data_IF_906664118851
#
_entry.id   IF_906664118851
#
_cell.length_a   1.000
_cell.length_b   1.000
_cell.length_c   1.000
_cell.angle_alpha   90.00
_cell.angle_beta   90.00
_cell.angle_gamma   90.00
#
_symmetry.space_group_name_H-M   'P 1'
#
loop_
_entity.id
_entity.type
_entity.pdbx_description
1 polymer ?
#
# COMPACT_ATOMS: atom_id res chain seq x y z
N UNK A 1 15.71 -47.51 32.87
CA UNK A 1 15.29 -46.25 32.62
C UNK A 1 15.06 -44.94 33.40
N UNK A 2 15.79 -44.22 34.01
CA UNK A 2 15.41 -43.01 34.54
C UNK A 2 14.83 -41.90 33.74
N UNK A 3 13.47 -41.53 34.01
CA UNK A 3 12.32 -40.94 33.65
C UNK A 3 12.64 -39.58 34.38
N UNK A 4 13.51 -38.15 33.89
CA UNK A 4 13.57 -37.36 34.37
C UNK A 4 12.27 -36.92 34.45
N UNK A 5 11.61 -36.35 35.35
CA UNK A 5 10.14 -35.51 35.54
C UNK A 5 10.85 -34.16 35.51
N UNK A 6 10.71 -32.88 34.78
CA UNK A 6 10.92 -32.03 34.26
C UNK A 6 9.71 -31.53 35.46
N UNK A 7 10.49 -30.57 36.41
CA UNK A 7 9.52 -30.01 37.39
C UNK A 7 8.61 -29.10 36.79
N UNK A 8 7.43 -28.78 36.33
CA UNK A 8 6.80 -27.64 35.61
C UNK A 8 6.80 -26.35 37.14
N UNK A 9 7.98 -25.49 36.30
CA UNK A 9 8.33 -24.06 36.88
C UNK A 9 6.84 -23.19 37.21
N UNK A 10 5.89 -23.43 38.40
CA UNK A 10 5.03 -23.18 38.40
C UNK A 10 4.99 -22.10 38.58
N UNK A 11 6.00 -20.97 39.18
CA UNK A 11 6.54 -19.41 39.36
C UNK A 11 6.42 -18.91 38.25
N UNK A 12 7.32 -19.27 37.08
CA UNK A 12 7.73 -18.78 36.08
C UNK A 12 6.17 -18.07 35.23
N UNK A 13 5.09 -19.54 35.16
CA UNK A 13 4.14 -18.91 34.43
C UNK A 13 3.27 -17.76 35.30
N UNK A 14 2.89 -17.84 36.40
CA UNK A 14 2.14 -16.84 37.27
C UNK A 14 2.87 -15.26 36.28
N UNK A 15 3.91 -15.06 36.63
CA UNK A 15 5.33 -13.98 35.94
C UNK A 15 4.96 -13.75 34.85
N UNK A 16 4.90 -14.73 33.65
CA UNK A 16 4.42 -14.20 32.46
C UNK A 16 3.20 -13.90 32.40
N UNK A 17 2.20 -14.56 33.14
CA UNK A 17 0.88 -14.09 33.12
C UNK A 17 0.04 -12.70 33.24
N UNK A 18 1.09 -12.48 34.94
CA UNK A 18 1.20 -11.08 34.92
C UNK A 18 1.55 -10.23 34.03
N UNK A 19 2.57 -9.82 33.92
CA UNK A 19 3.23 -9.41 32.28
C UNK A 19 2.41 -9.58 31.55
N UNK A 20 1.67 -10.65 30.77
CA UNK A 20 0.99 -10.74 29.97
C UNK A 20 -0.28 -9.74 30.02
N UNK A 21 -0.68 -9.66 31.32
CA UNK A 21 -2.37 -9.23 31.98
C UNK A 21 -1.93 -7.17 32.05
N UNK A 22 -0.67 -7.38 32.61
CA UNK A 22 -0.62 -5.77 32.57
C UNK A 22 0.02 -4.98 31.21
N UNK A 23 0.13 -6.43 30.27
CA UNK A 23 0.55 -5.74 28.79
C UNK A 23 -0.89 -5.58 28.18
N UNK A 24 -1.70 -5.89 28.43
CA UNK A 24 -2.81 -6.37 28.16
C UNK A 24 -4.25 -5.49 28.90
N UNK A 25 -3.85 -4.34 29.47
CA UNK A 25 -4.89 -4.01 30.40
C UNK A 25 -5.12 -3.12 28.94
N UNK A 26 -6.01 -2.41 29.17
CA UNK A 26 -7.72 -1.20 28.22
C UNK A 26 -7.12 0.16 28.77
N UNK A 27 -6.65 0.07 30.26
CA UNK A 27 -5.82 0.98 30.48
C UNK A 27 -4.49 1.95 30.52
N UNK A 28 -3.74 0.56 29.78
CA UNK A 28 -2.53 1.13 29.10
C UNK A 28 -2.48 2.03 27.82
N UNK A 29 -3.36 1.50 27.07
CA UNK A 29 -3.78 2.60 25.74
C UNK A 29 -4.81 3.51 25.66
N UNK A 30 -5.97 2.96 26.31
CA UNK A 30 -6.71 3.82 26.43
C UNK A 30 -7.38 4.89 28.14
N UNK A 31 -7.77 5.59 27.97
CA UNK A 31 -8.54 6.52 28.59
C UNK A 31 -9.98 6.22 29.10
N UNK A 32 -10.23 6.95 29.96
CA UNK A 32 -12.06 6.27 30.86
C UNK A 32 -12.54 7.72 29.27
N UNK A 33 -12.22 8.75 28.96
CA UNK A 33 -12.80 9.56 27.97
C UNK A 33 -12.79 8.84 26.91
N UNK A 34 -11.46 7.99 26.35
CA UNK A 34 -11.62 7.37 24.85
C UNK A 34 -12.71 6.26 24.51
N UNK A 35 -12.75 5.53 26.04
CA UNK A 35 -13.69 4.43 26.34
C UNK A 35 -15.34 4.77 25.96
N UNK A 36 -15.33 6.15 25.97
CA UNK A 36 -17.21 6.68 25.17
C UNK A 36 -17.18 6.75 23.83
N UNK A 37 -16.30 6.84 23.46
CA UNK A 37 -16.39 6.65 21.90
C UNK A 37 -15.75 5.55 21.30
N UNK A 38 -15.79 4.32 21.82
CA UNK A 38 -15.38 2.83 21.43
C UNK A 38 -15.43 2.51 20.18
N UNK A 39 -15.93 3.23 18.67
CA UNK A 39 -16.64 3.08 17.65
C UNK A 39 -14.84 3.57 16.89
N UNK A 40 -14.26 4.76 17.36
CA UNK A 40 -12.74 4.83 17.16
C UNK A 40 -11.37 3.80 18.22
N UNK A 41 -12.04 2.88 18.92
CA UNK A 41 -11.11 2.36 19.62
C UNK A 41 -10.41 0.88 18.35
N UNK A 42 -9.27 0.53 18.85
CA UNK A 42 -9.07 -1.02 18.89
C UNK A 42 -9.68 -2.60 19.46
N UNK A 43 -10.76 -2.82 18.70
CA UNK A 43 -11.59 -3.40 18.94
C UNK A 43 -11.37 -4.25 19.63
N UNK A 44 -10.22 -5.05 18.39
CA UNK A 44 -9.18 -6.27 18.58
C UNK A 44 -8.40 -6.30 19.44
N UNK A 45 -7.83 -5.25 20.28
CA UNK A 45 -7.34 -4.83 21.51
C UNK A 45 -7.92 -5.34 22.44
N UNK A 46 -9.36 -4.23 22.84
CA UNK A 46 -9.99 -4.85 23.53
C UNK A 46 -10.54 -5.87 24.05
N UNK A 47 -10.48 -7.10 22.71
CA UNK A 47 -10.96 -8.50 23.47
C UNK A 47 -10.05 -8.82 23.38
N UNK A 48 -8.31 -8.41 23.03
CA UNK A 48 -7.40 -9.21 23.08
C UNK A 48 -7.28 -10.34 22.08
N UNK A 49 -7.25 -10.00 21.05
CA UNK A 49 -7.62 -11.03 19.80
C UNK A 49 -6.87 -10.20 18.63
N UNK A 50 -5.82 -8.99 18.89
CA UNK A 50 -4.86 -8.24 18.34
C UNK A 50 -4.08 -9.55 16.66
N UNK A 51 -3.56 -10.63 17.45
CA UNK A 51 -3.05 -11.43 16.57
C UNK A 51 -4.11 -12.05 15.44
N UNK A 52 -5.52 -12.21 15.87
CA UNK A 52 -6.41 -12.72 14.93
C UNK A 52 -7.15 -11.38 13.97
N UNK A 53 -6.48 -10.31 13.89
CA UNK A 53 -6.92 -9.55 13.10
C UNK A 53 -7.56 -10.34 11.31
N UNK A 54 -6.47 -10.69 11.17
CA UNK A 54 -6.29 -10.94 9.24
C UNK A 54 -6.68 -12.17 9.35
N UNK A 55 -7.17 -13.43 10.96
CA UNK A 55 -7.29 -14.48 10.76
C UNK A 55 -8.69 -14.38 11.19
N UNK A 56 -9.56 -16.09 10.54
CA UNK A 56 -11.02 -16.51 10.88
C UNK A 56 -10.80 -16.47 12.44
N UNK A 57 -11.61 -16.11 12.92
CA UNK A 57 -12.15 -15.77 14.22
C UNK A 57 -13.04 -17.32 14.57
N UNK A 58 -12.59 -18.22 15.49
CA UNK A 58 -13.89 -19.36 15.83
C UNK A 58 -14.67 -18.43 16.92
N UNK A 59 -16.20 -18.41 16.78
CA UNK A 59 -17.24 -17.84 18.06
C UNK A 59 -16.43 -18.29 19.53
N UNK A 60 -16.35 -19.79 19.37
CA UNK A 60 -16.28 -20.22 21.12
C UNK A 60 -14.46 -19.23 21.27
N UNK A 61 -13.62 -19.23 20.73
CA UNK A 61 -12.96 -18.21 20.98
C UNK A 61 -12.89 -16.88 21.15
N UNK A 62 -13.87 -15.90 19.97
CA UNK A 62 -14.37 -14.64 20.49
C UNK A 62 -14.81 -14.61 22.09
N UNK A 63 -15.95 -15.88 22.00
CA UNK A 63 -16.81 -15.71 23.41
C UNK A 63 -15.96 -15.54 24.25
N UNK A 64 -14.76 -16.85 24.57
CA UNK A 64 -14.05 -17.16 25.65
C UNK A 64 -13.03 -15.74 26.31
N UNK A 65 -12.62 -15.14 25.00
CA UNK A 65 -12.08 -13.50 25.67
C UNK A 65 -12.99 -12.89 25.72
N UNK A 66 -14.05 -12.43 25.30
CA UNK A 66 -15.18 -11.70 25.88
C UNK A 66 -15.36 -12.07 27.51
N UNK A 67 -15.88 -13.21 27.46
CA UNK A 67 -16.35 -13.78 29.19
C UNK A 67 -14.82 -13.00 29.85
N UNK A 68 -13.52 -13.27 29.53
CA UNK A 68 -12.75 -13.32 30.61
C UNK A 68 -12.43 -12.04 30.56
N UNK A 69 -12.74 -11.24 29.89
CA UNK A 69 -13.03 -9.42 29.40
C UNK A 69 -13.71 -9.08 30.08
N UNK A 70 -15.13 -9.15 30.15
CA UNK A 70 -16.00 -8.78 31.21
C UNK A 70 -16.06 -8.85 32.56
N UNK A 71 -15.39 -10.39 33.54
CA UNK A 71 -15.06 -10.45 34.33
C UNK A 71 -14.23 -9.47 34.96
N UNK A 72 -12.91 -9.24 34.07
CA UNK A 72 -11.89 -8.38 34.99
C UNK A 72 -12.51 -6.31 34.86
N UNK A 73 -13.22 -6.45 33.78
CA UNK A 73 -13.92 -5.24 33.95
C UNK A 73 -15.50 -4.75 34.31
N UNK A 74 -15.54 -5.94 34.88
CA UNK A 74 -17.11 -5.70 35.26
C UNK A 74 -17.46 -4.31 36.20
N UNK A 75 -18.69 -3.68 36.48
CA UNK A 75 -18.51 -2.62 36.98
C UNK A 75 -19.21 -3.24 38.66
N UNK A 76 -19.51 -4.07 39.22
CA UNK A 76 -19.09 -4.68 40.78
C UNK A 76 -17.76 -4.77 41.09
N UNK A 77 -17.13 -4.44 40.08
CA UNK A 77 -15.31 -4.37 40.83
C UNK A 77 -15.56 -3.28 41.39
N UNK A 78 -15.61 -2.20 41.22
CA UNK A 78 -15.73 -0.53 41.37
C UNK A 78 -14.59 -0.13 41.04
N UNK A 79 -13.35 -0.68 40.17
CA UNK A 79 -11.96 -0.28 39.73
C UNK A 79 -12.48 0.73 38.32
N UNK A 80 -13.71 -0.03 37.41
CA UNK A 80 -13.10 0.06 36.04
C UNK A 80 -14.24 1.30 36.33
N UNK A 81 -14.87 2.08 34.95
CA UNK A 81 -15.54 2.71 34.34
C UNK A 81 -16.58 1.62 33.78
N UNK A 82 -18.14 2.19 33.92
CA UNK A 82 -19.04 1.49 32.90
C UNK A 82 -18.73 1.31 31.76
N UNK A 83 -18.18 2.57 30.87
CA UNK A 83 -18.04 2.43 29.65
C UNK A 83 -16.60 1.60 29.51
N UNK A 84 -15.73 1.12 30.17
CA UNK A 84 -14.68 -0.06 29.62
C UNK A 84 -15.81 -1.03 29.34
N UNK A 85 -16.84 -1.87 30.33
CA UNK A 85 -17.54 -2.79 30.31
C UNK A 85 -17.96 -2.74 29.06
N UNK A 86 -19.19 -1.05 28.56
CA UNK A 86 -19.86 -1.17 27.33
C UNK A 86 -18.94 -1.28 26.07
N UNK A 87 -17.46 -0.73 26.43
CA UNK A 87 -17.23 -0.82 25.38
C UNK A 87 -16.85 -2.09 24.66
N UNK A 88 -16.36 -3.36 25.80
CA UNK A 88 -16.04 -4.78 25.77
C UNK A 88 -17.45 -4.98 24.85
N UNK A 89 -18.38 -5.20 25.56
CA UNK A 89 -20.08 -5.44 25.25
C UNK A 89 -20.09 -4.87 23.91
N UNK A 90 -19.34 -3.81 23.25
CA UNK A 90 -19.59 -3.69 21.84
C UNK A 90 -18.68 -4.20 20.62
N UNK A 91 -17.79 -3.95 21.33
CA UNK A 91 -16.60 -4.55 20.71
C UNK A 91 -17.27 -6.64 20.21
N UNK A 92 -17.55 -7.19 21.06
CA UNK A 92 -18.01 -8.76 20.78
C UNK A 92 -18.95 -8.64 19.78
N UNK A 93 -20.07 -7.27 20.01
CA UNK A 93 -21.52 -7.53 19.16
C UNK A 93 -20.83 -7.10 17.60
N UNK A 94 -19.75 -6.34 17.92
CA UNK A 94 -19.41 -5.98 16.38
C UNK A 94 -18.45 -7.19 16.03
N UNK A 95 -17.38 -7.79 16.33
CA UNK A 95 -16.77 -8.88 16.31
C UNK A 95 -17.34 -10.35 16.07
N UNK A 96 -18.31 -10.48 16.30
CA UNK A 96 -18.79 -11.62 16.40
C UNK A 96 -19.99 -11.56 14.79
N UNK A 97 -20.40 -10.65 14.54
CA UNK A 97 -21.42 -10.39 13.32
C UNK A 97 -20.43 -9.94 12.17
N UNK A 98 -20.16 -10.93 10.70
CA UNK A 98 -19.38 -10.38 9.61
C UNK A 98 -18.97 -9.40 9.08
N UNK A 99 -20.62 -9.39 8.82
CA UNK A 99 -20.73 -7.80 8.16
C UNK A 99 -20.70 -6.59 8.95
N UNK A 100 -20.65 -6.71 10.38
CA UNK A 100 -20.06 -5.07 11.51
C UNK A 100 -18.76 -5.13 10.98
N UNK A 101 -17.63 -6.66 11.42
CA UNK A 101 -17.01 -7.22 11.90
C UNK A 101 -16.02 -6.18 10.71
N UNK A 102 -16.56 -6.72 9.46
CA UNK A 102 -15.77 -6.15 8.26
C UNK A 102 -15.80 -4.85 7.69
N UNK A 103 -17.26 -4.09 8.13
CA UNK A 103 -17.28 -2.98 8.14
C UNK A 103 -16.24 -1.99 8.94
N UNK A 104 -16.05 -2.94 10.27
CA UNK A 104 -15.14 -2.11 10.92
C UNK A 104 -13.39 -2.38 10.73
N UNK A 105 -13.23 -3.43 9.92
CA UNK A 105 -11.97 -3.89 9.63
C UNK A 105 -11.44 -2.56 8.57
N UNK A 106 -12.80 -2.25 7.81
CA UNK A 106 -12.26 -1.46 6.43
C UNK A 106 -11.97 0.11 7.09
N UNK A 107 -12.86 0.62 8.21
CA UNK A 107 -12.66 1.92 8.91
C UNK A 107 -11.59 1.80 9.75
N UNK A 108 -11.01 0.69 10.21
CA UNK A 108 -9.86 0.59 11.59
C UNK A 108 -8.59 0.43 11.00
N UNK A 109 -7.83 1.34 9.72
CA UNK A 109 -7.18 0.71 8.97
C UNK A 109 -6.18 1.42 8.45
N UNK A 110 -4.78 1.13 8.61
CA UNK A 110 -3.74 1.78 8.56
C UNK A 110 -3.80 2.19 7.00
N UNK A 111 -4.12 3.58 6.28
CA UNK A 111 -4.37 4.22 5.29
C UNK A 111 -2.81 5.57 4.62
N UNK A 112 -1.83 4.75 5.76
CA UNK A 112 -0.40 5.46 5.04
C UNK A 112 0.23 4.97 3.62
N UNK A 113 -0.06 6.06 3.03
CA UNK A 113 0.42 5.28 1.53
C UNK A 113 2.21 6.40 1.52
N UNK A 114 2.79 5.41 0.84
CA UNK A 114 4.48 6.19 0.76
C UNK A 114 4.42 7.29 -0.39
N UNK A 115 5.46 7.89 0.94
CA UNK A 115 4.98 9.68 0.14
C UNK A 115 5.91 10.05 -1.09
N UNK A 116 6.25 10.74 -1.99
CA UNK A 116 6.90 11.08 -3.10
C UNK A 116 8.13 11.60 -2.52
N UNK A 117 9.20 10.46 -2.10
CA UNK A 117 10.78 11.07 -2.18
C UNK A 117 11.59 9.83 -3.10
N UNK A 118 12.60 10.47 -2.34
CA UNK A 118 13.88 9.73 -3.77
C UNK A 118 13.92 8.10 -2.71
N UNK A 119 14.14 7.23 -3.37
CA UNK A 119 13.76 5.98 -2.44
C UNK A 119 14.93 5.00 -3.10
N UNK A 120 15.83 4.19 -2.24
CA UNK A 120 17.23 3.10 -2.77
C UNK A 120 15.67 1.94 -3.36
N UNK A 121 17.02 1.31 -4.36
CA UNK A 121 16.01 0.26 -4.93
C UNK A 121 15.25 -1.14 -3.45
N UNK A 122 15.80 -1.12 -2.82
CA UNK A 122 15.41 -1.87 -1.13
C UNK A 122 14.48 -1.01 -0.58
N UNK A 123 14.42 -0.35 -0.34
CA UNK A 123 12.87 0.96 0.20
C UNK A 123 12.55 0.60 -0.54
N UNK A 124 12.44 1.10 -2.14
CA UNK A 124 11.33 0.62 -2.90
C UNK A 124 10.59 -0.14 -2.94
N UNK A 125 11.05 -1.67 -2.37
CA UNK A 125 10.10 -2.97 -2.82
C UNK A 125 9.50 -3.28 -1.40
N UNK A 126 10.05 -3.00 0.12
CA UNK A 126 9.81 -2.72 1.19
C UNK A 126 8.78 -2.16 1.23
N UNK A 127 8.96 -0.52 1.05
CA UNK A 127 7.40 0.49 1.38
C UNK A 127 6.56 0.22 0.47
N UNK A 128 6.52 0.06 -0.65
CA UNK A 128 5.53 0.25 -1.73
C UNK A 128 5.15 -1.53 -1.62
N UNK A 129 5.73 -2.28 -1.33
CA UNK A 129 5.54 -3.85 -1.88
C UNK A 129 4.54 -4.13 -0.33
N UNK A 130 4.82 -3.63 0.56
CA UNK A 130 4.14 -3.31 2.03
C UNK A 130 2.92 -2.83 1.49
N UNK A 131 2.93 -1.39 1.37
CA UNK A 131 1.47 -0.87 0.95
C UNK A 131 0.44 -1.32 -0.02
N UNK A 132 1.29 -2.04 -0.99
CA UNK A 132 0.06 -2.81 -2.14
C UNK A 132 0.03 -4.07 -1.13
N UNK A 133 0.64 -4.88 -0.48
CA UNK A 133 0.14 -6.02 0.31
C UNK A 133 -0.80 -5.53 1.07
N UNK A 134 -1.10 -4.54 1.87
CA UNK A 134 -1.57 -4.18 2.91
C UNK A 134 -2.88 -3.90 2.61
N UNK A 135 -2.92 -3.21 0.79
CA UNK A 135 -4.30 -2.46 0.25
C UNK A 135 -5.03 -3.72 0.07
N UNK A 136 -4.17 -5.20 -1.14
CA UNK A 136 -5.06 -6.31 -1.70
C UNK A 136 -6.18 -6.50 -0.80
N UNK A 137 -6.35 -6.56 0.50
CA UNK A 137 -6.81 -7.34 1.04
C UNK A 137 -8.39 -6.89 0.72
N UNK A 138 -8.55 -5.25 0.01
CA UNK A 138 -9.77 -4.83 -0.57
C UNK A 138 -10.15 -4.68 -1.42
N UNK A 139 -9.46 -5.81 -2.20
CA UNK A 139 -9.69 -6.25 -3.82
C UNK A 139 -10.97 -7.36 -3.85
N UNK A 140 -11.34 -6.70 -4.93
CA UNK A 140 -12.55 -7.87 -5.17
C UNK A 140 -12.22 -8.93 -6.08
N UNK A 141 -11.05 -8.80 -6.98
CA UNK A 141 -10.51 -9.44 -7.81
C UNK A 141 -9.47 -10.18 -7.06
N UNK A 142 -9.45 -11.71 -6.72
CA UNK A 142 -7.99 -12.44 -6.29
C UNK A 142 -7.55 -13.42 -7.06
N UNK A 143 -6.52 -14.04 -7.28
CA UNK A 143 -5.43 -13.34 -6.36
C UNK A 143 -4.47 -12.09 -6.75
N UNK A 144 -4.49 -10.86 -6.08
CA UNK A 144 -3.92 -9.67 -6.37
C UNK A 144 -2.41 -10.27 -6.40
N UNK A 145 -1.72 -10.05 -7.64
CA UNK A 145 -0.19 -9.60 -8.08
C UNK A 145 0.38 -8.88 -7.43
N UNK A 146 1.73 -9.74 -6.73
CA UNK A 146 2.69 -8.95 -6.18
C UNK A 146 3.43 -8.13 -6.76
N UNK A 147 4.12 -6.81 -6.05
CA UNK A 147 4.83 -6.25 -6.75
C UNK A 147 6.05 -6.54 -7.56
N UNK A 148 7.02 -8.07 -6.95
CA UNK A 148 7.98 -8.88 -6.96
C UNK A 148 8.97 -8.31 -6.72
N UNK A 149 10.28 -8.79 -7.37
CA UNK A 149 11.76 -8.07 -6.83
C UNK A 149 12.56 -7.72 -8.31
N UNK A 150 13.57 -7.52 -8.09
CA UNK A 150 14.30 -6.79 -9.40
C UNK A 150 14.51 -7.90 -10.47
N UNK A 151 14.34 -9.40 -10.24
CA UNK A 151 14.58 -10.19 -11.21
C UNK A 151 12.97 -10.40 -11.72
N UNK A 152 11.84 -9.68 -11.65
CA UNK A 152 10.60 -9.60 -12.33
C UNK A 152 10.38 -9.74 -13.72
N UNK A 153 9.75 -10.12 -14.55
CA UNK A 153 9.52 -10.18 -15.26
C UNK A 153 9.06 -8.50 -16.08
N UNK A 154 9.27 -8.04 -17.71
CA UNK A 154 8.35 -7.49 -17.76
C UNK A 154 6.86 -7.14 -17.84
N UNK A 155 6.53 -8.53 -18.43
CA UNK A 155 5.25 -9.03 -18.66
C UNK A 155 4.69 -9.09 -16.92
N UNK A 156 5.25 -9.27 -16.49
CA UNK A 156 4.53 -9.47 -14.71
C UNK A 156 4.98 -8.10 -14.11
N UNK A 157 5.24 -7.16 -14.62
CA UNK A 157 5.44 -5.57 -14.29
C UNK A 157 4.18 -4.97 -14.74
N UNK A 158 3.81 -5.15 -15.91
CA UNK A 158 2.89 -4.63 -16.65
C UNK A 158 1.49 -4.88 -16.39
N UNK A 159 1.38 -6.42 -15.68
CA UNK A 159 0.00 -7.27 -15.28
C UNK A 159 -0.15 -6.76 -13.86
N UNK A 160 0.96 -6.53 -13.64
CA UNK A 160 0.72 -5.94 -11.97
C UNK A 160 0.11 -4.27 -11.62
N UNK A 161 0.57 -3.36 -13.19
CA UNK A 161 0.30 -2.46 -13.01
C UNK A 161 -0.47 -2.01 -13.55
N UNK A 162 -1.11 -3.09 -14.14
CA UNK A 162 -2.75 -3.13 -14.92
C UNK A 162 -3.62 -3.49 -14.29
N UNK A 163 -3.06 -4.11 -13.25
CA UNK A 163 -4.58 -4.46 -12.07
C UNK A 163 -4.95 -3.31 -11.28
N UNK A 164 -3.73 -3.24 -10.66
CA UNK A 164 -3.46 -1.56 -9.44
C UNK A 164 -3.91 -0.47 -10.46
N UNK A 165 -4.18 -0.04 -11.76
CA UNK A 165 -4.61 0.61 -12.74
C UNK A 165 -5.97 1.10 -12.50
N UNK A 166 -6.57 -0.47 -12.28
CA UNK A 166 -7.74 -0.93 -12.55
C UNK A 166 -8.64 -2.03 -11.29
N UNK A 167 -8.28 -1.01 -10.38
CA UNK A 167 -8.11 -1.54 -9.00
C UNK A 167 -9.97 -1.81 -8.71
N UNK A 168 -10.58 -2.58 -8.43
CA UNK A 168 -11.82 -2.60 -7.86
C UNK A 168 -11.79 -3.27 -6.56
N UNK A 169 -12.52 -2.39 -5.46
CA UNK A 169 -13.00 -2.13 -3.94
C UNK A 169 -14.09 -2.69 -3.68
N UNK A 170 -13.98 -3.38 -2.55
CA UNK A 170 -15.26 -4.26 -1.77
C UNK A 170 -15.48 -3.09 -0.84
N UNK A 171 -14.09 -2.79 -0.04
CA UNK A 171 -13.95 -1.36 0.68
C UNK A 171 -15.61 -0.38 1.37
N UNK A 172 -15.86 -0.76 2.27
CA UNK A 172 -16.93 0.43 2.70
C UNK A 172 -16.78 1.36 3.91
N UNK A 173 -17.21 2.39 4.03
CA UNK A 173 -16.71 3.44 4.80
C UNK A 173 -18.45 3.75 5.52
N UNK A 174 -19.23 2.48 5.97
CA UNK A 174 -20.75 2.36 6.74
C UNK A 174 -20.36 2.93 8.32
N UNK A 175 -19.46 2.53 8.93
CA UNK A 175 -18.93 2.47 10.37
C UNK A 175 -19.28 3.64 10.35
N UNK A 176 -18.99 4.86 10.01
CA UNK A 176 -19.06 6.32 10.31
C UNK A 176 -20.61 6.54 10.69
N UNK A 177 -21.76 5.75 10.00
CA UNK A 177 -23.00 6.63 9.64
C UNK A 177 -23.82 6.54 11.05
N UNK A 178 -23.30 5.71 11.65
CA UNK A 178 -24.23 6.16 13.19
C UNK A 178 -24.29 6.59 14.13
N UNK A 179 -23.78 8.38 13.80
CA UNK A 179 -23.68 9.51 14.39
C UNK A 179 -24.66 10.59 14.42
N UNK A 180 -25.09 10.33 13.32
CA UNK A 180 -26.40 11.53 12.79
C UNK A 180 -27.94 11.23 13.20
N UNK A 181 -28.38 9.93 13.96
CA UNK A 181 -30.16 9.78 14.00
C UNK A 181 -30.35 9.32 15.94
N UNK A 182 -30.12 9.63 16.88
CA UNK A 182 -30.47 9.57 17.89
C UNK A 182 -31.03 11.21 18.82
N UNK A 183 -31.32 11.77 17.10
CA UNK A 183 -32.55 12.97 18.03
C UNK A 183 -33.80 12.53 17.36
N UNK A 184 -34.53 11.95 18.38
CA UNK A 184 -36.00 11.87 18.33
C UNK A 184 -37.06 13.24 17.68
N UNK A 185 -37.19 12.62 16.71
CA UNK A 185 -38.59 13.31 16.10
C UNK A 185 -38.98 12.97 14.91
N UNK A 186 -39.69 12.10 14.82
CA UNK A 186 -40.94 11.72 13.79
C UNK A 186 -41.77 12.61 12.92
N UNK A 187 -40.87 13.15 11.57
CA UNK A 187 -41.62 13.43 10.64
C UNK A 187 -40.78 13.42 9.25
N UNK A 188 -40.41 12.90 8.14
CA UNK A 188 -40.01 12.96 7.46
C UNK A 188 -38.52 13.74 6.69
N UNK A 189 -38.17 12.82 5.31
CA UNK A 189 -37.54 12.75 4.69
C UNK A 189 -35.90 12.32 4.63
N UNK A 190 -35.88 10.81 4.83
CA UNK A 190 -34.76 10.13 3.88
C UNK A 190 -33.18 10.64 4.16
N UNK A 191 -32.88 10.59 5.75
CA UNK A 191 -31.37 10.62 6.30
C UNK A 191 -30.71 9.63 5.27
N UNK A 192 -30.84 8.83 4.61
CA UNK A 192 -30.22 7.45 4.04
C UNK A 192 -29.57 7.84 3.07
N UNK A 193 -30.17 9.29 1.45
CA UNK A 193 -29.47 9.21 0.74
C UNK A 193 -28.40 10.42 0.80
N UNK A 194 -28.25 10.92 1.89
CA UNK A 194 -27.48 11.90 2.02
C UNK A 194 -25.88 11.03 2.72
N UNK A 195 -26.05 10.18 3.55
CA UNK A 195 -25.14 9.29 3.93
C UNK A 195 -24.59 8.70 2.85
N UNK A 196 -24.88 7.74 2.01
CA UNK A 196 -25.16 6.91 0.64
C UNK A 196 -23.73 7.84 -0.07
N UNK A 197 -23.84 9.32 0.06
CA UNK A 197 -23.76 9.92 -1.09
C UNK A 197 -22.23 10.68 0.02
N UNK A 198 -22.08 10.98 0.74
CA UNK A 198 -21.03 10.69 1.89
C UNK A 198 -20.05 9.71 1.07
N UNK A 199 -20.68 8.24 1.78
CA UNK A 199 -20.01 6.84 1.88
C UNK A 199 -18.98 7.10 0.23
N UNK A 200 -19.86 7.15 -1.30
CA UNK A 200 -19.61 7.20 -2.30
C UNK A 200 -18.72 8.47 -2.81
N UNK A 201 -18.57 9.11 -2.16
CA UNK A 201 -17.20 10.20 -2.25
C UNK A 201 -16.03 9.59 -1.50
N UNK A 202 -15.80 9.28 0.24
CA UNK A 202 -14.95 8.47 0.54
C UNK A 202 -14.70 7.26 -0.13
N UNK A 203 -15.50 6.64 -0.63
CA UNK A 203 -14.70 5.29 -1.71
C UNK A 203 -14.19 5.91 -2.89
N UNK A 204 -14.78 7.17 -3.64
CA UNK A 204 -14.20 7.32 -4.65
C UNK A 204 -12.76 8.12 -4.59
N UNK A 205 -12.64 8.77 -3.40
CA UNK A 205 -11.29 9.58 -3.21
C UNK A 205 -10.21 8.03 -2.71
N UNK A 206 -10.98 7.08 -1.92
CA UNK A 206 -9.97 6.45 -1.83
C UNK A 206 -9.31 5.08 -3.12
N UNK A 207 -10.12 5.38 -3.84
CA UNK A 207 -10.08 4.78 -5.52
C UNK A 207 -8.76 5.56 -6.05
N UNK A 208 -9.00 6.76 -6.20
CA UNK A 208 -8.08 8.06 -6.40
C UNK A 208 -6.79 8.05 -5.81
N UNK A 209 -6.80 8.28 -4.77
CA UNK A 209 -5.35 7.88 -3.77
C UNK A 209 -4.63 6.42 -4.60
N UNK A 210 -5.41 5.46 -4.37
CA UNK A 210 -4.36 4.02 -4.58
C UNK A 210 -4.28 4.44 -6.85
N UNK A 211 -4.66 4.94 -7.13
CA UNK A 211 -4.15 5.42 -8.47
C UNK A 211 -2.92 6.28 -8.47
N UNK A 212 -3.33 7.03 -8.08
CA UNK A 212 -2.19 8.33 -7.87
C UNK A 212 -0.66 7.68 -7.22
N UNK A 213 -1.15 6.46 -5.90
CA UNK A 213 -0.05 5.65 -5.32
C UNK A 213 0.80 4.90 -6.36
N UNK A 214 -0.68 4.09 -7.35
CA UNK A 214 0.09 3.43 -8.57
C UNK A 214 0.80 3.92 -9.81
N UNK A 215 0.41 5.64 -9.77
CA UNK A 215 1.57 6.34 -10.48
C UNK A 215 2.56 6.74 -10.70
N UNK A 216 2.43 6.79 -9.25
CA UNK A 216 3.77 7.73 -8.24
C UNK A 216 5.13 6.40 -8.07
N UNK A 217 4.11 4.86 -7.75
CA UNK A 217 5.02 3.69 -8.02
C UNK A 217 5.59 3.36 -9.25
N UNK A 218 4.75 3.61 -10.55
CA UNK A 218 5.33 3.41 -11.38
C UNK A 218 6.53 4.61 -12.04
N UNK A 219 6.53 5.50 -11.69
CA UNK A 219 7.43 6.25 -11.65
C UNK A 219 9.10 6.35 -11.11
N UNK A 220 8.83 5.86 -9.86
CA UNK A 220 9.39 5.25 -8.97
C UNK A 220 10.31 3.89 -8.98
N UNK A 221 9.47 2.97 -10.08
CA UNK A 221 10.23 1.71 -10.36
C UNK A 221 11.59 1.50 -10.70
N UNK A 222 12.52 1.16 -10.07
CA UNK A 222 13.84 1.43 -10.98
C UNK A 222 13.96 0.01 -11.99
N UNK A 223 12.69 -1.16 -11.58
CA UNK A 223 12.81 -2.21 -13.44
C UNK A 223 12.43 -1.18 -14.85
N UNK A 224 11.84 -0.01 -14.40
CA UNK A 224 11.35 0.75 -15.94
C UNK A 224 12.04 1.80 -16.22
N UNK A 225 12.89 2.22 -15.20
CA UNK A 225 14.11 3.53 -15.13
C UNK A 225 15.23 2.74 -15.72
N UNK A 226 15.09 2.17 -15.54
CA UNK A 226 17.02 1.17 -16.19
C UNK A 226 16.91 1.02 -17.24
N UNK A 227 15.39 0.90 -18.01
CA UNK A 227 15.18 0.65 -19.48
C UNK A 227 14.90 2.37 -20.23
N UNK A 228 14.75 3.02 -19.50
CA UNK A 228 14.27 4.50 -20.32
C UNK A 228 15.94 4.56 -20.79
N UNK A 229 16.44 4.42 -19.98
CA UNK A 229 17.98 5.03 -20.89
C UNK A 229 18.14 3.93 -21.90
N UNK A 230 17.81 2.77 -21.76
CA UNK A 230 18.39 1.63 -22.91
C UNK A 230 17.06 1.88 -24.50
N UNK A 231 16.04 1.99 -23.74
CA UNK A 231 14.92 2.26 -24.68
C UNK A 231 14.74 3.40 -25.64
N UNK A 232 15.33 4.71 -25.10
CA UNK A 232 15.40 5.92 -26.00
C UNK A 232 15.94 5.44 -27.67
N UNK A 233 15.20 4.17 -27.92
CA UNK A 233 15.77 3.74 -29.47
C UNK A 233 14.77 4.82 -30.10
N UNK A 234 15.18 6.03 -30.81
CA UNK A 234 14.79 6.91 -31.50
C UNK A 234 14.09 5.98 -32.90
N UNK A 235 12.91 5.05 -32.95
CA UNK A 235 12.18 4.29 -34.36
C UNK A 235 12.39 5.35 -35.64
N UNK A 236 11.99 6.75 -35.03
CA UNK A 236 11.88 7.63 -35.71
C UNK A 236 12.96 8.10 -36.63
N UNK A 237 14.57 7.53 -36.13
CA UNK A 237 15.46 8.09 -36.75
C UNK A 237 16.10 6.75 -37.16
N UNK A 238 15.87 5.70 -37.15
CA UNK A 238 15.89 4.55 -37.66
C UNK A 238 15.16 4.38 -39.06
N UNK A 239 15.63 5.51 -40.27
CA UNK A 239 15.11 6.03 -41.64
C UNK A 239 16.37 5.89 -42.28
N UNK A 240 15.94 5.75 -43.72
CA UNK A 240 17.54 5.82 -44.82
C UNK A 240 18.31 5.01 -44.77
N UNK A 241 18.32 3.83 -44.11
CA UNK A 241 19.72 2.60 -43.95
C UNK A 241 20.37 2.69 -42.81
N UNK A 242 19.89 3.86 -41.91
CA UNK A 242 20.95 3.76 -40.32
C UNK A 242 20.50 2.76 -39.89
N UNK A 243 21.37 2.50 -38.96
CA UNK A 243 20.86 1.45 -38.15
C UNK A 243 20.89 1.83 -36.54
N UNK A 244 20.41 0.77 -35.52
CA UNK A 244 20.12 1.57 -33.88
C UNK A 244 21.55 1.71 -33.36
N UNK A 245 22.85 1.03 -34.33
CA UNK A 245 23.81 0.92 -33.54
C UNK A 245 24.75 2.76 -33.99
N UNK A 246 24.63 2.55 -35.36
CA UNK A 246 25.11 3.92 -36.07
C UNK A 246 24.47 5.06 -35.29
N UNK A 247 22.92 5.02 -35.14
CA UNK A 247 22.28 6.57 -33.96
C UNK A 247 22.77 6.32 -32.75
N UNK A 248 22.78 5.19 -32.16
CA UNK A 248 23.07 5.45 -30.81
C UNK A 248 24.95 6.34 -30.50
N UNK A 249 25.93 5.96 -31.87
CA UNK A 249 27.08 6.42 -31.56
C UNK A 249 27.13 7.84 -31.61
N UNK A 250 26.32 8.02 -33.07
CA UNK A 250 26.06 9.88 -33.18
C UNK A 250 25.38 10.28 -32.18
N UNK A 251 24.24 9.78 -31.56
CA UNK A 251 23.95 10.37 -30.18
C UNK A 251 25.08 10.94 -28.86
N UNK A 252 25.85 9.54 -28.57
CA UNK A 252 26.47 9.77 -27.96
C UNK A 252 27.93 10.57 -28.49
N UNK A 253 28.46 10.80 -29.55
CA UNK A 253 29.36 11.82 -30.08
C UNK A 253 28.82 12.75 -30.06
N UNK A 254 27.62 13.68 -30.38
CA UNK A 254 26.60 14.83 -30.28
C UNK A 254 27.08 15.39 -28.62
N UNK A 255 26.89 14.37 -27.71
CA UNK A 255 26.30 14.58 -26.25
C UNK A 255 28.01 15.27 -25.18
N UNK A 256 29.00 14.69 -26.29
CA UNK A 256 30.43 14.55 -25.85
C UNK A 256 30.61 16.06 -26.51
N UNK A 257 30.78 16.36 -27.86
CA UNK A 257 30.95 17.69 -28.48
C UNK A 257 30.27 18.96 -28.86
N UNK A 258 30.39 19.55 -27.55
CA UNK A 258 29.45 20.78 -27.74
C UNK A 258 30.24 21.85 -27.83
N UNK A 259 30.11 22.39 -29.14
CA UNK A 259 30.63 23.69 -29.32
C UNK A 259 30.39 24.04 -31.17
N UNK A 260 30.96 25.36 -31.55
CA UNK A 260 30.64 25.65 -33.41
C UNK A 260 31.53 24.70 -34.09
N UNK A 261 32.13 23.90 -34.41
CA UNK A 261 33.00 22.90 -34.92
C UNK A 261 32.65 21.32 -34.41
N UNK A 262 31.33 21.24 -33.85
CA UNK A 262 31.03 19.66 -33.00
C UNK A 262 30.70 19.31 -34.45
N UNK A 263 30.05 19.26 -35.24
CA UNK A 263 29.35 18.76 -36.45
C UNK A 263 30.33 18.29 -37.34
N UNK A 264 31.43 18.91 -37.27
CA UNK A 264 32.56 18.59 -38.34
C UNK A 264 33.61 17.33 -37.52
N UNK A 265 33.66 17.47 -36.30
CA UNK A 265 34.46 16.74 -35.16
C UNK A 265 33.79 15.08 -35.16
N UNK A 266 32.16 15.20 -34.87
CA UNK A 266 31.94 14.44 -34.88
C UNK A 266 31.35 13.67 -36.33
N UNK A 267 31.87 14.15 -37.13
CA UNK A 267 31.71 13.24 -38.74
C UNK A 267 33.02 12.58 -38.43
N UNK A 268 34.01 13.30 -38.17
CA UNK A 268 35.62 12.84 -38.22
C UNK A 268 35.82 11.66 -37.49
N UNK A 269 35.00 11.58 -36.06
CA UNK A 269 34.71 10.38 -35.25
C UNK A 269 33.98 9.38 -35.38
N UNK A 270 32.82 9.50 -36.39
CA UNK A 270 31.93 8.55 -36.44
C UNK A 270 32.44 7.74 -37.51
N UNK A 271 33.52 8.01 -38.35
CA UNK A 271 34.16 6.76 -39.32
C UNK A 271 35.35 6.22 -38.92
N UNK A 272 35.68 6.58 -38.15
CA UNK A 272 36.79 6.53 -37.01
C UNK A 272 36.17 4.89 -36.11
N UNK A 273 34.96 5.51 -35.35
CA UNK A 273 34.73 4.45 -34.70
C UNK A 273 33.69 3.05 -35.10
N UNK A 274 32.87 3.82 -36.38
CA UNK A 274 32.15 2.52 -36.54
C UNK A 274 32.86 2.25 -38.14
N UNK A 275 33.89 2.32 -39.12
CA UNK A 275 34.38 1.36 -39.72
C UNK A 275 33.43 1.73 -41.04
N UNK A 276 32.26 2.35 -41.27
CA UNK A 276 31.12 2.30 -41.87
C UNK A 276 31.74 3.69 -43.05
N UNK A 277 31.90 3.60 -44.44
CA UNK A 277 31.77 4.85 -45.55
C UNK A 277 30.45 5.28 -45.68
N UNK A 278 29.66 6.52 -45.11
CA UNK A 278 29.09 7.25 -45.38
C UNK A 278 29.34 8.50 -45.65
N UNK A 279 28.12 9.07 -46.31
CA UNK A 279 28.53 10.59 -47.09
C UNK A 279 28.96 11.49 -46.41
N UNK A 280 29.69 12.40 -46.48
CA UNK A 280 29.79 13.51 -45.23
C UNK A 280 28.45 14.28 -45.06
N UNK A 281 27.70 14.36 -46.35
CA UNK A 281 26.61 15.11 -46.05
C UNK A 281 25.49 14.43 -45.84
N UNK A 282 25.26 12.90 -45.41
CA UNK A 282 24.43 12.28 -45.59
C UNK A 282 24.18 12.26 -43.46
N UNK A 283 25.69 12.25 -42.59
CA UNK A 283 26.03 12.20 -41.60
C UNK A 283 25.68 13.62 -40.89
N UNK A 284 25.65 14.89 -41.31
CA UNK A 284 25.39 16.32 -41.08
C UNK A 284 24.24 16.18 -41.41
N UNK A 285 23.26 15.97 -42.42
CA UNK A 285 21.70 15.90 -42.03
C UNK A 285 21.37 14.92 -41.24
N UNK A 286 22.19 13.70 -41.05
CA UNK A 286 21.33 12.50 -39.80
C UNK A 286 22.01 13.39 -38.40
N UNK A 287 22.54 14.44 -38.00
CA UNK A 287 22.80 14.72 -37.45
C UNK A 287 21.89 15.80 -36.47
N UNK A 288 21.58 16.79 -37.59
CA UNK A 288 20.75 17.96 -37.61
C UNK A 288 19.57 17.20 -37.21
N UNK A 289 19.01 15.93 -37.85
CA UNK A 289 17.55 15.19 -37.38
C UNK A 289 17.69 14.64 -35.92
N UNK A 290 19.14 14.69 -35.18
CA UNK A 290 18.82 13.93 -34.20
C UNK A 290 19.15 15.08 -33.20
N UNK A 291 19.48 15.93 -33.33
CA UNK A 291 19.38 17.57 -32.25
C UNK A 291 18.33 17.81 -32.56
N UNK A 292 17.01 17.96 -33.55
CA UNK A 292 16.20 18.37 -33.73
C UNK A 292 15.06 17.38 -32.66
N UNK A 293 15.36 16.04 -32.77
CA UNK A 293 14.29 15.28 -32.03
C UNK A 293 14.59 15.22 -30.59
N UNK A 294 15.90 15.41 -30.30
CA UNK A 294 16.61 14.95 -29.20
C UNK A 294 16.32 16.49 -28.13
N UNK A 295 16.47 17.35 -28.60
CA UNK A 295 16.83 18.85 -28.16
C UNK A 295 18.36 19.08 -27.46
N UNK A 296 18.97 18.54 -27.97
CA UNK A 296 20.52 18.44 -28.12
C UNK A 296 21.65 19.79 -28.51
#
# INVERSE_FOLDING_TARGET
MQITVYRKFEGCFKIIEENYEKRKDLFTKYTLEDLKDWKKLDLYFILDLEFLRDKKIEDSVLKHAYRRRILKYHPDTGKYGKEAFLAIKNAYTTLLNPVLRKQYDSFYFDDTLPLNKDYTEEEFYEVFGEAFKRNSKFSVIQPVPSLGNQSTSLQEIENFYKFWKNFETWRTFSWLEDEETESVCESTRNPTKLSKGKIKKIQTEYIFNIKNFTDLSIKKDPRLNKNTNNSSTHTCLITDGWTENEIKTLIKLLKENKGKDALQTVNTKFYKETGIKKSTKEVLVKCIEIKRVIKI
#
